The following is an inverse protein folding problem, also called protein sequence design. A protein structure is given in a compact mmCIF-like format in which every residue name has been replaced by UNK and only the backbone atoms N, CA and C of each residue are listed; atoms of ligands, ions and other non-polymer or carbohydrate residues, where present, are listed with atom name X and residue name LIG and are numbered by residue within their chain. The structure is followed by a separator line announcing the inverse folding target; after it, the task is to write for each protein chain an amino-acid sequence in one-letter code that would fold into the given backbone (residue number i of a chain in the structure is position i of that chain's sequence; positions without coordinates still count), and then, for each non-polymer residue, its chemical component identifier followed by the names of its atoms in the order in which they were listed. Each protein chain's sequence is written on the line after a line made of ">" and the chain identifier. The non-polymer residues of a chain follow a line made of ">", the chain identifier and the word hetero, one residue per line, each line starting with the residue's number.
data_IF_576206477568
#
_entry.id   IF_576206477568
#
_cell.length_a   1.000
_cell.length_b   1.000
_cell.length_c   1.000
_cell.angle_alpha   90.00
_cell.angle_beta   90.00
_cell.angle_gamma   90.00
#
_symmetry.space_group_name_H-M   'P 1'
#
loop_
_entity.id
_entity.type
_entity.pdbx_description
1 polymer ?
#
# COMPACT_ATOMS: atom_id res chain seq x y z
N UNK A 1 -9.73 8.12 12.76
CA UNK A 1 -8.49 8.56 11.65
C UNK A 1 -8.49 10.09 12.23
N UNK A 2 -7.45 10.00 12.53
CA UNK A 2 -6.95 11.60 12.66
C UNK A 2 -6.10 12.20 11.44
N UNK A 3 -5.63 13.73 11.34
CA UNK A 3 -5.36 13.61 10.44
C UNK A 3 -3.72 13.75 10.42
N UNK A 4 -3.10 13.53 11.55
CA UNK A 4 -1.75 12.80 11.67
C UNK A 4 -1.37 11.45 11.11
N UNK A 5 -2.63 10.60 11.64
CA UNK A 5 -2.09 9.31 11.17
C UNK A 5 -2.50 9.37 9.13
N UNK A 6 -3.51 9.85 9.08
CA UNK A 6 -3.68 9.99 7.17
C UNK A 6 -2.39 10.00 6.96
N UNK A 7 -1.50 11.46 6.97
CA UNK A 7 -0.54 12.13 6.39
C UNK A 7 0.67 11.37 6.41
N UNK A 8 0.71 11.02 7.73
CA UNK A 8 2.19 9.92 8.27
C UNK A 8 1.92 8.53 6.69
N UNK A 9 0.63 7.49 7.40
CA UNK A 9 0.24 6.47 6.23
C UNK A 9 0.55 6.75 5.19
N UNK A 10 0.11 8.06 4.55
CA UNK A 10 0.03 8.25 2.92
C UNK A 10 1.54 8.70 2.58
N UNK A 11 2.31 9.24 3.36
CA UNK A 11 3.25 9.54 2.92
C UNK A 11 4.57 8.75 2.77
N UNK A 12 4.37 7.71 4.02
CA UNK A 12 5.48 6.37 4.06
C UNK A 12 4.74 5.56 2.88
N UNK A 13 3.25 5.43 2.90
CA UNK A 13 2.92 4.86 1.48
C UNK A 13 3.60 5.09 0.11
N UNK A 14 3.21 6.53 -0.24
CA UNK A 14 4.07 7.05 -1.13
C UNK A 14 5.52 6.54 -1.48
N UNK A 15 6.23 6.79 -0.24
CA UNK A 15 7.62 6.55 0.15
C UNK A 15 8.33 5.03 -0.09
N UNK A 16 7.53 4.07 0.55
CA UNK A 16 7.53 2.29 0.15
C UNK A 16 7.06 2.30 -1.30
N UNK A 17 6.34 2.72 -2.05
CA UNK A 17 5.78 2.54 -3.48
C UNK A 17 6.15 2.48 -4.41
N UNK A 18 6.92 3.88 -4.37
CA UNK A 18 8.00 4.80 -5.54
C UNK A 18 9.36 3.87 -5.38
N UNK A 19 10.08 3.56 -4.10
CA UNK A 19 10.97 2.99 -3.81
C UNK A 19 11.17 1.83 -4.46
N UNK A 20 10.12 1.15 -4.37
CA UNK A 20 9.73 -0.45 -4.65
C UNK A 20 9.74 -0.33 -6.17
N UNK A 21 8.75 0.08 -6.98
CA UNK A 21 8.83 0.37 -8.08
C UNK A 21 10.28 0.69 -8.80
N UNK A 22 10.80 2.07 -8.70
CA UNK A 22 12.11 1.88 -8.82
C UNK A 22 12.73 1.29 -8.55
N UNK A 23 12.87 0.67 -7.85
CA UNK A 23 13.98 -0.67 -7.38
C UNK A 23 13.85 -1.61 -8.31
N UNK A 24 12.65 -1.87 -8.69
CA UNK A 24 11.78 -3.31 -9.45
C UNK A 24 12.37 -2.96 -10.97
N UNK A 25 12.02 -1.74 -11.25
CA UNK A 25 12.76 -1.41 -12.94
C UNK A 25 13.92 -1.55 -13.17
N UNK A 26 14.79 -1.21 -12.03
CA UNK A 26 16.62 -0.31 -12.11
C UNK A 26 16.46 -2.41 -12.12
N UNK A 27 16.39 -3.20 -10.91
CA UNK A 27 16.58 -4.20 -11.32
C UNK A 27 16.35 -5.15 -12.08
N UNK A 28 15.27 -5.59 -13.04
CA UNK A 28 14.87 -6.41 -14.20
C UNK A 28 15.09 -5.81 -15.50
N UNK A 29 14.88 -4.03 -15.85
CA UNK A 29 14.89 -3.45 -17.12
C UNK A 29 16.14 -2.31 -17.36
N UNK A 30 16.69 -2.18 -16.58
CA UNK A 30 17.81 -1.61 -16.64
C UNK A 30 19.18 -2.49 -16.52
N UNK A 31 20.31 -2.53 -18.22
CA UNK A 31 21.27 -2.70 -18.30
C UNK A 31 22.22 -2.20 -17.46
N UNK A 32 23.28 -2.84 -16.56
CA UNK A 32 24.58 -2.53 -16.45
C UNK A 32 25.03 -1.79 -17.41
N UNK A 33 25.95 -1.04 -16.91
CA UNK A 33 27.10 -0.08 -17.89
C UNK A 33 28.29 -0.26 -17.90
N UNK A 34 28.29 -1.83 -17.06
CA UNK A 34 29.97 -2.27 -16.42
C UNK A 34 29.66 -3.60 -16.65
N UNK A 35 30.25 -4.53 -17.10
CA UNK A 35 29.99 -5.99 -17.10
C UNK A 35 30.52 -6.48 -15.46
N UNK A 36 31.23 -5.83 -14.77
CA UNK A 36 31.66 -6.26 -13.47
C UNK A 36 30.53 -5.53 -12.55
N UNK A 37 29.99 -4.94 -12.78
CA UNK A 37 28.78 -4.25 -11.86
C UNK A 37 28.04 -5.10 -11.36
N UNK A 38 27.62 -4.80 -10.02
CA UNK A 38 26.85 -5.75 -9.08
C UNK A 38 25.50 -5.25 -9.19
N UNK A 39 25.58 -4.08 -9.75
CA UNK A 39 24.18 -3.03 -9.28
C UNK A 39 24.28 -2.49 -10.92
N UNK A 40 22.46 -2.86 -11.75
CA UNK A 40 22.31 -1.79 -12.86
C UNK A 40 22.22 -0.77 -13.17
N UNK A 41 21.76 0.02 -12.08
CA UNK A 41 21.86 1.47 -11.61
C UNK A 41 22.84 1.62 -10.90
N UNK A 42 23.12 3.14 -10.97
CA UNK A 42 24.18 4.07 -9.50
C UNK A 42 22.87 3.99 -8.34
N UNK A 43 21.98 4.28 -8.32
CA UNK A 43 20.67 4.33 -7.57
C UNK A 43 19.99 3.43 -6.99
N UNK A 44 20.32 1.99 -7.64
CA UNK A 44 19.59 0.85 -6.58
C UNK A 44 19.91 0.67 -5.85
N UNK A 45 20.93 0.74 -4.94
CA UNK A 45 21.19 0.75 -3.85
C UNK A 45 20.32 1.21 -3.06
N UNK A 46 20.45 2.47 -2.95
CA UNK A 46 20.06 4.06 -2.49
C UNK A 46 18.02 3.40 -2.51
N UNK A 47 17.13 3.02 -3.89
CA UNK A 47 16.06 2.80 -3.35
C UNK A 47 15.68 1.62 -2.85
N UNK A 48 16.76 0.53 -3.01
CA UNK A 48 16.28 -0.96 -1.71
C UNK A 48 16.48 -0.25 -0.28
N UNK A 49 17.65 0.70 0.40
CA UNK A 49 17.84 0.51 1.31
C UNK A 49 16.56 1.56 1.82
N UNK A 50 16.18 2.78 1.18
CA UNK A 50 15.12 3.13 1.54
C UNK A 50 13.92 2.50 1.41
N UNK A 51 13.81 1.94 0.26
CA UNK A 51 12.85 0.59 0.60
C UNK A 51 12.56 -0.02 2.31
N UNK A 52 13.61 -0.57 2.40
CA UNK A 52 13.88 -1.59 3.44
C UNK A 52 13.84 -0.81 4.87
N UNK A 53 14.35 0.51 4.66
CA UNK A 53 14.29 1.16 6.37
C UNK A 53 12.43 1.74 6.65
N UNK A 54 11.96 2.13 5.21
CA UNK A 54 10.83 3.10 5.10
C UNK A 54 9.76 1.79 5.20
N UNK A 55 9.83 0.86 5.51
CA UNK A 55 8.84 -0.62 5.36
C UNK A 55 8.88 -0.69 6.67
N UNK A 56 9.37 -0.86 7.66
CA UNK A 56 8.69 -1.41 9.09
C UNK A 56 8.00 -0.31 9.45
N UNK A 57 8.64 0.98 9.33
CA UNK A 57 7.78 2.85 9.97
C UNK A 57 6.36 2.38 9.39
N UNK A 58 6.27 1.89 8.10
CA UNK A 58 4.62 1.81 6.98
C UNK A 58 4.09 0.61 7.96
N UNK A 59 4.93 -0.20 8.28
CA UNK A 59 3.69 -1.64 8.95
C UNK A 59 3.51 -0.99 10.01
N UNK A 60 4.41 -0.77 11.21
CA UNK A 60 3.97 -0.27 12.43
C UNK A 60 2.51 0.61 12.42
N UNK A 61 2.50 2.33 11.22
CA UNK A 61 1.46 2.79 10.74
C UNK A 61 0.17 1.97 10.15
N UNK A 62 0.19 1.21 10.00
CA UNK A 62 -1.04 0.31 9.15
C UNK A 62 -1.67 -0.28 10.56
N UNK A 63 -0.45 -0.94 11.60
CA UNK A 63 -0.75 -1.56 12.84
C UNK A 63 -1.71 -0.64 13.55
N UNK A 64 -1.37 0.41 13.36
CA UNK A 64 -2.46 1.49 14.33
C UNK A 64 -4.01 1.97 13.74
N UNK A 65 -3.41 2.12 12.15
CA UNK A 65 -4.48 2.36 11.60
C UNK A 65 -5.55 1.58 11.55
N UNK A 66 -5.37 -0.04 11.70
CA UNK A 66 -6.18 -1.03 11.47
C UNK A 66 -6.49 -1.02 12.86
N UNK A 67 -6.03 -0.63 14.43
CA UNK A 67 -6.87 -0.95 15.12
C UNK A 67 -8.10 0.42 15.49
N UNK A 68 -7.25 1.46 15.13
CA UNK A 68 -8.17 2.88 15.11
C UNK A 68 -9.27 3.05 13.95
N UNK A 69 -9.63 2.45 13.30
CA UNK A 69 -10.16 2.52 12.30
C UNK A 69 -10.63 1.13 11.45
N UNK A 70 -9.38 0.67 10.86
CA UNK A 70 -9.89 -0.83 10.15
C UNK A 70 -11.31 -1.38 10.51
N UNK A 71 -10.61 -2.24 12.17
CA UNK A 71 -11.38 -3.32 13.04
C UNK A 71 -12.71 -2.45 13.01
N UNK A 72 -12.93 -1.23 13.78
CA UNK A 72 -14.21 -0.74 13.89
C UNK A 72 -14.94 -0.34 13.15
N UNK A 73 -14.31 -0.28 11.30
CA UNK A 73 -15.47 -0.23 10.50
C UNK A 73 -15.87 -1.75 10.02
N UNK A 74 -14.71 -2.37 9.91
CA UNK A 74 -15.10 -3.88 9.30
C UNK A 74 -16.40 -4.48 10.35
N UNK A 75 -15.92 -4.02 11.63
CA UNK A 75 -17.34 -5.23 12.52
C UNK A 75 -18.33 -3.67 12.42
N UNK A 76 -18.53 -2.79 11.99
CA UNK A 76 -19.84 -1.88 12.07
C UNK A 76 -20.84 -1.99 10.64
N UNK A 77 -22.07 -2.08 10.84
CA UNK A 77 -22.81 -2.69 10.17
C UNK A 77 -23.27 -1.81 8.92
N UNK A 78 -22.28 -0.88 8.48
CA UNK A 78 -22.19 -0.23 7.64
C UNK A 78 -21.33 -0.93 6.56
N UNK A 79 -22.18 -0.72 5.18
CA UNK A 79 -21.62 -1.89 3.85
C UNK A 79 -20.74 -0.78 3.14
N UNK A 80 -20.98 0.51 3.20
CA UNK A 80 -19.82 1.36 2.29
C UNK A 80 -18.62 1.15 2.86
N UNK A 81 -18.10 0.71 1.46
CA UNK A 81 -16.64 0.66 1.25
C UNK A 81 -15.48 -0.57 2.19
N UNK A 82 -16.58 -1.61 2.65
CA UNK A 82 -16.39 -2.92 3.37
C UNK A 82 -15.14 -3.48 2.32
N UNK A 83 -15.93 -3.61 1.23
CA UNK A 83 -14.67 -4.91 0.55
C UNK A 83 -13.55 -4.07 0.15
N UNK A 84 -13.41 -2.91 0.21
CA UNK A 84 -11.74 -2.27 -0.30
C UNK A 84 -10.68 -2.29 0.70
N UNK A 85 -11.96 -2.07 2.03
CA UNK A 85 -11.30 -2.28 3.34
C UNK A 85 -10.62 -3.34 3.69
N UNK A 86 -11.50 -4.59 3.12
CA UNK A 86 -10.96 -6.09 3.17
C UNK A 86 -9.70 -6.10 2.41
N UNK A 87 -10.10 -6.03 0.80
CA UNK A 87 -9.34 -5.90 -0.09
C UNK A 87 -7.35 -5.59 0.48
N UNK A 88 -7.16 -4.32 0.98
CA UNK A 88 -6.39 -3.55 1.78
C UNK A 88 -5.82 -4.25 3.20
N UNK A 89 -6.38 -5.09 3.52
CA UNK A 89 -5.91 -5.61 5.08
C UNK A 89 -5.27 -6.84 4.35
N UNK A 90 -5.70 -7.77 3.91
CA UNK A 90 -5.40 -8.84 2.94
C UNK A 90 -4.00 -8.73 2.29
N UNK A 91 -4.28 -8.15 1.47
CA UNK A 91 -2.78 -7.25 0.29
C UNK A 91 -1.84 -6.92 1.02
N UNK A 92 -2.11 -5.98 1.86
CA UNK A 92 -0.97 -5.60 2.97
C UNK A 92 -0.35 -6.88 3.88
N UNK A 93 -0.84 -7.68 4.23
CA UNK A 93 -0.78 -8.69 5.19
C UNK A 93 0.14 -9.47 4.68
N UNK A 94 -0.35 -10.06 2.75
CA UNK A 94 0.55 -10.67 2.06
C UNK A 94 1.83 -10.06 2.18
N UNK A 95 1.99 -8.78 1.71
CA UNK A 95 2.61 -8.37 0.86
C UNK A 95 3.92 -8.08 1.95
N UNK A 96 3.47 -7.65 3.57
CA UNK A 96 4.50 -7.53 4.25
C UNK A 96 5.08 -8.80 4.70
N UNK A 97 4.23 -9.45 4.69
CA UNK A 97 4.83 -11.04 5.36
C UNK A 97 5.73 -11.77 3.75
N UNK A 98 5.60 -11.68 2.37
CA UNK A 98 6.30 -12.38 1.46
C UNK A 98 7.51 -11.10 1.38
N UNK A 99 7.69 -10.16 1.79
CA UNK A 99 8.33 -9.09 1.46
C UNK A 99 9.46 -9.35 2.83
N UNK A 100 9.05 -9.84 4.08
CA UNK A 100 10.10 -10.37 5.08
C UNK A 100 10.90 -11.82 4.96
N UNK A 101 9.51 -12.59 3.46
CA UNK A 101 10.53 -13.89 3.39
C UNK A 101 11.78 -13.76 2.13
N UNK A 102 11.82 -13.10 1.29
CA UNK A 102 12.81 -12.30 0.78
C UNK A 102 13.74 -12.06 1.32
N UNK A 103 13.88 -11.73 2.48
CA UNK A 103 15.38 -11.21 3.43
C UNK A 103 16.09 -12.64 4.22
N UNK A 104 14.75 -13.49 4.64
CA UNK A 104 14.98 -14.94 5.28
C UNK A 104 15.25 -15.85 5.15
N UNK A 105 14.94 -16.34 3.10
CA UNK A 105 14.82 -17.67 3.07
C UNK A 105 16.13 -17.33 2.43
N UNK A 106 16.90 -18.76 2.47
CA UNK A 106 17.70 -19.32 1.79
C UNK A 106 17.56 -20.00 0.81
N UNK A 107 16.22 -20.56 0.07
CA UNK A 107 16.40 -21.44 -0.82
C UNK A 107 16.12 -20.83 -2.05
N UNK A 108 16.46 -20.33 -3.24
CA UNK A 108 16.00 -19.55 -4.57
C UNK A 108 14.41 -19.80 -4.81
N UNK A 109 14.22 -21.02 -5.04
CA UNK A 109 12.56 -21.33 -5.28
C UNK A 109 12.08 -20.48 -4.35
N UNK A 110 11.86 -20.51 -3.00
CA UNK A 110 11.14 -19.41 -1.82
C UNK A 110 11.67 -18.22 -2.29
N UNK A 111 13.09 -17.77 -2.23
CA UNK A 111 13.12 -16.85 -2.74
C UNK A 111 11.95 -15.62 -4.16
N UNK A 112 12.11 -16.16 -5.00
CA UNK A 112 11.26 -16.05 -6.49
C UNK A 112 10.14 -16.36 -6.37
N UNK A 113 9.40 -17.20 -5.50
CA UNK A 113 7.77 -17.30 -4.87
C UNK A 113 7.71 -15.90 -4.01
N UNK A 114 8.48 -15.66 -3.39
CA UNK A 114 8.24 -14.64 -2.63
C UNK A 114 8.25 -13.14 -3.09
N UNK A 115 9.49 -12.80 -4.07
CA UNK A 115 9.27 -11.86 -4.97
C UNK A 115 7.91 -11.60 -5.55
N UNK A 116 7.35 -12.53 -6.11
CA UNK A 116 6.39 -12.40 -7.50
C UNK A 116 5.36 -12.50 -6.33
N UNK A 117 5.12 -12.98 -5.21
CA UNK A 117 3.71 -12.64 -4.16
C UNK A 117 4.01 -11.28 -3.87
N UNK A 118 5.23 -11.00 -3.49
CA UNK A 118 5.36 -9.56 -2.84
C UNK A 118 4.56 -8.86 -3.43
N UNK A 119 5.77 -8.51 -5.72
CA UNK A 119 5.22 -7.68 -6.08
C UNK A 119 3.71 -7.67 -6.46
N UNK A 120 2.89 -8.67 -6.65
CA UNK A 120 1.66 -9.24 -7.12
C UNK A 120 0.54 -8.83 -5.93
N UNK A 121 0.90 -8.91 -4.80
CA UNK A 121 0.30 -8.02 -3.32
C UNK A 121 0.23 -7.03 -3.69
N UNK A 122 1.91 -6.26 -3.71
CA UNK A 122 1.85 -4.93 -3.68
C UNK A 122 1.02 -3.83 -4.47
N UNK A 123 1.07 -4.88 -5.69
CA UNK A 123 0.23 -4.03 -6.68
C UNK A 123 -1.25 -3.99 -6.76
N UNK A 124 -1.82 -5.19 -5.91
CA UNK A 124 -3.12 -5.24 -5.46
C UNK A 124 -3.61 -3.97 -4.38
N UNK A 125 -2.25 -3.73 -3.20
CA UNK A 125 -2.26 -2.98 -2.59
C UNK A 125 -2.64 -2.04 -2.75
N UNK A 126 -1.52 -1.18 -3.26
CA UNK A 126 -1.74 0.30 -4.62
C UNK A 126 -2.69 0.72 -4.52
N UNK A 127 -3.14 0.26 -5.68
CA UNK A 127 -4.41 0.03 -6.53
C UNK A 127 -5.27 0.51 -5.50
N UNK A 128 -5.38 -1.01 -5.34
CA UNK A 128 -6.89 -1.04 -4.01
C UNK A 128 -7.01 -0.25 -2.92
N UNK A 129 -5.95 0.47 -2.58
CA UNK A 129 -5.56 1.14 -1.32
C UNK A 129 -6.34 2.58 -2.06
N UNK A 130 -5.67 2.89 -3.12
CA UNK A 130 -6.32 4.24 -4.01
C UNK A 130 -7.07 4.74 -4.28
N UNK A 131 -8.18 3.41 -4.81
CA UNK A 131 -9.65 3.17 -5.29
C UNK A 131 -10.33 3.38 -3.16
N UNK A 132 -9.81 2.82 -2.52
CA UNK A 132 -10.19 2.85 -1.37
C UNK A 132 -10.45 4.70 -0.90
N UNK A 133 -8.90 5.03 -1.11
CA UNK A 133 -8.82 6.45 -1.06
C UNK A 133 -10.35 7.70 -1.55
N UNK A 134 -9.97 7.27 -3.07
CA UNK A 134 -11.05 8.04 -3.80
C UNK A 134 -12.71 7.89 -3.76
N UNK A 135 -13.13 6.76 -3.07
CA UNK A 135 -13.99 6.57 -2.52
C UNK A 135 -14.53 6.92 -1.15
N UNK A 136 -13.60 7.18 -0.38
CA UNK A 136 -13.67 7.64 1.48
C UNK A 136 -13.92 9.46 0.66
N UNK A 137 -13.07 10.31 -0.14
CA UNK A 137 -12.91 11.21 -0.63
C UNK A 137 -14.28 11.60 -1.02
N UNK A 138 -14.81 10.92 -2.40
CA UNK A 138 -16.56 11.19 -2.93
C UNK A 138 -17.37 11.33 -1.72
N UNK A 139 -17.55 10.07 -0.93
CA UNK A 139 -18.20 9.90 0.16
C UNK A 139 -18.46 11.02 1.10
N UNK A 140 -17.14 11.92 1.54
CA UNK A 140 -17.25 12.97 2.33
C UNK A 140 -16.94 14.10 1.61
N UNK A 141 -17.20 14.22 0.59
CA UNK A 141 -17.21 15.54 -0.61
C UNK A 141 -18.65 16.36 -0.18
N UNK A 142 -18.48 17.60 0.20
CA UNK A 142 -19.81 18.56 0.26
C UNK A 142 -20.96 18.11 -0.56
N UNK A 143 -20.12 18.10 -1.89
CA UNK A 143 -21.17 17.65 -2.93
C UNK A 143 -22.22 16.16 -2.95
N UNK A 144 -21.77 15.26 -2.45
CA UNK A 144 -22.24 14.12 -2.37
C UNK A 144 -23.37 14.42 -1.09
N UNK A 145 -22.77 15.49 -0.27
CA UNK A 145 -23.92 15.43 0.83
C UNK A 145 -25.27 16.22 0.78
N UNK A 146 -24.75 17.03 0.02
CA UNK A 146 -25.99 18.50 -0.87
C UNK A 146 -26.56 17.32 -1.43
N UNK A 147 -26.45 16.51 -2.15
CA UNK A 147 -27.09 15.47 -2.99
C UNK A 147 -28.07 14.63 -2.24
N UNK A 148 -27.92 14.51 -1.12
CA UNK A 148 -28.88 13.28 0.28
C UNK A 148 -29.64 14.34 0.42
N UNK A 149 -29.21 15.79 0.93
CA UNK A 149 -29.71 16.92 1.75
C UNK A 149 -31.06 17.10 0.73
N UNK A 150 -30.65 17.15 -0.71
CA UNK A 150 -32.04 17.41 -2.22
C UNK A 150 -33.20 16.26 -1.85
N UNK A 151 -32.70 15.06 -1.66
CA UNK A 151 -33.94 13.92 -1.97
C UNK A 151 -34.14 13.62 -0.17
N UNK A 152 -34.36 14.71 0.26
CA UNK A 152 -35.23 14.42 1.97
C UNK A 152 -36.33 15.87 2.47
N UNK A 153 -35.73 16.68 1.34
CA UNK A 153 -36.48 18.41 1.64
C UNK A 153 -37.63 18.44 0.79
N UNK A 154 -37.53 17.41 -0.53
CA UNK A 154 -39.00 17.58 -1.32
C UNK A 154 -40.36 17.32 -0.97
N UNK A 155 -41.19 17.98 -0.36
CA UNK A 155 -42.38 18.19 -0.03
C UNK A 155 -43.57 17.93 -1.25
N UNK A 156 -43.79 16.58 -1.25
CA UNK A 156 -44.96 16.52 -2.44
C UNK A 156 -46.46 17.48 -2.82
#
# INVERSE_FOLDING_TARGET
>A
MTRWERWTFNTFHGVVAVTGVVYFYMKYFVTPTDPFSIANHPWQPMMLSTHLLAAPVFIAFFGILFRSHSLRKILSRDLRNRRSGWTSVVSFSLMALSGYFVQVASSPSWVTASIWLHVATSLVFVVGYGVHLVIGWRLTSPSALRSLGKTVGQPS
#
